data_IF_730149780281
#
_entry.id   IF_730149780281
#
_cell.length_a   1.000
_cell.length_b   1.000
_cell.length_c   1.000
_cell.angle_alpha   90.00
_cell.angle_beta   90.00
_cell.angle_gamma   90.00
#
_symmetry.space_group_name_H-M   'P 1'
#
loop_
_entity.id
_entity.type
_entity.pdbx_description
1 polymer ?
#
# COMPACT_ATOMS: atom_id res chain seq x y z
N UNK A 1 -29.69 15.99 18.48
CA UNK A 1 -30.51 17.30 19.11
C UNK A 1 -32.45 17.35 18.88
N UNK A 2 -32.82 17.25 17.77
CA UNK A 2 -34.49 17.27 17.87
C UNK A 2 -35.39 15.72 18.33
N UNK A 3 -34.73 14.94 18.41
CA UNK A 3 -35.47 13.37 19.07
C UNK A 3 -35.43 14.07 20.65
N UNK A 4 -34.84 14.25 20.95
CA UNK A 4 -33.90 14.80 23.01
C UNK A 4 -35.48 15.66 23.33
N UNK A 5 -35.04 17.15 22.47
CA UNK A 5 -35.96 17.90 23.10
C UNK A 5 -37.39 17.60 22.56
N UNK A 6 -37.90 16.77 21.69
CA UNK A 6 -39.37 16.14 21.33
C UNK A 6 -39.82 14.85 22.37
N UNK A 7 -38.99 14.20 23.10
CA UNK A 7 -39.19 13.77 24.08
C UNK A 7 -38.91 14.54 25.32
N UNK A 8 -38.45 15.41 25.64
CA UNK A 8 -38.84 16.12 27.11
C UNK A 8 -39.92 16.60 26.61
N UNK A 9 -40.13 17.91 26.00
CA UNK A 9 -41.61 18.33 24.88
C UNK A 9 -42.56 17.37 25.75
N UNK A 10 -42.50 15.94 25.20
CA UNK A 10 -43.49 14.75 25.76
C UNK A 10 -43.56 14.41 27.03
N UNK A 11 -42.67 14.84 27.96
CA UNK A 11 -42.87 14.52 29.40
C UNK A 11 -42.06 13.73 29.97
N UNK A 12 -40.65 13.24 28.96
CA UNK A 12 -39.48 12.79 29.61
C UNK A 12 -38.73 14.22 30.06
N UNK A 13 -38.70 14.50 31.51
CA UNK A 13 -38.12 15.81 31.90
C UNK A 13 -36.13 15.17 32.50
N UNK A 14 -36.41 13.99 33.11
CA UNK A 14 -35.24 13.26 33.16
C UNK A 14 -34.32 13.22 32.40
N UNK A 15 -34.69 13.22 30.70
CA UNK A 15 -33.86 12.73 29.67
C UNK A 15 -32.79 14.39 29.49
N UNK A 16 -31.47 14.17 29.94
CA UNK A 16 -30.75 15.09 29.83
C UNK A 16 -29.58 14.77 29.15
N UNK A 17 -29.46 13.80 28.82
CA UNK A 17 -28.34 13.36 28.05
C UNK A 17 -28.40 13.26 26.60
N UNK A 18 -27.25 12.80 25.87
CA UNK A 18 -27.21 12.41 24.34
C UNK A 18 -25.84 11.68 24.56
N UNK A 19 -26.16 10.47 24.27
CA UNK A 19 -25.30 9.62 23.44
C UNK A 19 -25.01 9.51 22.26
N UNK A 20 -23.92 10.01 21.76
CA UNK A 20 -23.35 10.19 20.61
C UNK A 20 -22.92 8.43 19.79
N UNK A 21 -22.28 7.76 20.46
CA UNK A 21 -21.66 6.46 20.12
C UNK A 21 -20.26 6.73 20.11
N UNK A 22 -19.95 5.58 19.23
CA UNK A 22 -18.66 6.01 18.52
C UNK A 22 -18.46 6.67 17.59
N UNK A 23 -16.91 6.26 16.77
CA UNK A 23 -17.03 6.73 15.49
C UNK A 23 -16.28 7.92 15.09
N UNK A 24 -15.39 8.53 16.41
CA UNK A 24 -14.28 9.56 16.46
C UNK A 24 -13.48 8.64 16.11
N UNK A 25 -12.44 8.67 14.69
CA UNK A 25 -11.72 8.68 13.72
C UNK A 25 -10.16 8.63 13.88
N UNK A 26 -9.44 7.93 13.99
CA UNK A 26 -7.85 7.52 14.03
C UNK A 26 -7.15 8.11 13.05
N UNK A 27 -6.37 8.40 12.43
CA UNK A 27 -5.79 9.30 11.74
C UNK A 27 -4.43 8.02 10.70
N UNK A 28 -4.48 7.13 10.06
CA UNK A 28 -3.98 5.17 9.89
C UNK A 28 -2.69 5.57 9.21
N UNK A 29 -3.09 7.20 8.16
CA UNK A 29 -2.07 7.07 7.03
C UNK A 29 -0.34 7.49 7.44
N UNK A 30 -0.21 6.86 6.85
CA UNK A 30 1.64 7.67 7.30
C UNK A 30 2.16 8.37 5.58
N UNK A 31 1.22 8.42 4.45
CA UNK A 31 1.10 9.19 3.51
C UNK A 31 1.15 10.39 3.58
N UNK A 32 1.83 11.38 3.21
CA UNK A 32 1.26 12.87 3.29
C UNK A 32 -0.19 13.37 2.71
N UNK A 33 -0.56 12.36 1.71
CA UNK A 33 -1.64 13.05 0.66
C UNK A 33 -3.10 12.10 0.92
N UNK A 34 -2.42 11.29 1.39
CA UNK A 34 -3.84 10.02 1.84
C UNK A 34 -4.15 9.77 3.03
N UNK A 35 -5.36 11.03 3.53
CA UNK A 35 -5.59 11.02 5.16
C UNK A 35 -6.78 10.15 5.36
N UNK A 36 -6.65 9.34 6.08
CA UNK A 36 -7.82 8.33 6.30
C UNK A 36 -9.25 9.44 7.15
N UNK A 37 -8.94 10.62 7.19
CA UNK A 37 -10.30 11.23 8.10
C UNK A 37 -10.01 12.65 7.47
N UNK A 38 -11.42 13.34 7.22
CA UNK A 38 -10.93 14.52 6.62
C UNK A 38 -11.42 15.70 7.67
N UNK A 39 -11.43 15.43 9.19
CA UNK A 39 -11.90 16.47 10.47
C UNK A 39 -10.65 16.37 11.33
N UNK A 40 -11.15 17.40 12.22
CA UNK A 40 -9.72 17.20 13.28
C UNK A 40 -10.87 16.90 14.71
N UNK A 41 -9.80 16.58 15.84
CA UNK A 41 -10.78 16.30 17.23
C UNK A 41 -11.27 17.66 17.50
N UNK A 42 -10.66 18.73 17.48
CA UNK A 42 -11.40 20.04 17.98
C UNK A 42 -12.58 20.37 17.28
N UNK A 43 -12.96 20.08 15.97
CA UNK A 43 -13.41 20.04 14.82
C UNK A 43 -14.58 19.06 14.85
N UNK A 44 -14.59 17.87 15.15
CA UNK A 44 -15.32 17.12 15.89
C UNK A 44 -15.98 17.71 17.38
N UNK A 45 -15.50 18.19 18.16
CA UNK A 45 -16.00 18.40 19.33
C UNK A 45 -16.87 20.06 19.20
N UNK A 46 -16.22 21.01 18.32
CA UNK A 46 -16.93 21.83 18.11
C UNK A 46 -18.67 21.68 17.26
N UNK A 47 -18.51 20.68 16.20
CA UNK A 47 -19.60 20.35 15.42
C UNK A 47 -20.50 19.96 16.29
N UNK A 48 -20.37 19.03 17.47
CA UNK A 48 -21.08 18.52 18.09
C UNK A 48 -21.96 19.11 19.45
N UNK A 49 -20.94 19.83 19.81
CA UNK A 49 -21.17 20.86 20.86
C UNK A 49 -22.20 22.39 20.10
N UNK A 50 -21.57 22.84 18.32
CA UNK A 50 -22.44 23.39 18.17
C UNK A 50 -24.05 23.29 17.46
N UNK A 51 -24.40 21.70 17.19
CA UNK A 51 -25.73 21.90 16.69
C UNK A 51 -26.18 21.82 17.75
N UNK A 52 -25.80 20.85 18.93
CA UNK A 52 -26.70 20.74 20.18
C UNK A 52 -27.09 21.81 20.70
N UNK A 53 -26.19 22.93 20.89
CA UNK A 53 -26.93 23.99 21.47
C UNK A 53 -27.57 24.94 20.44
N UNK A 54 -27.53 25.35 19.67
CA UNK A 54 -28.64 25.86 18.40
C UNK A 54 -29.90 25.38 18.70
N UNK A 55 -29.52 24.02 18.84
CA UNK A 55 -31.26 22.67 18.44
C UNK A 55 -31.44 23.47 20.32
N UNK A 56 -30.86 23.14 21.23
CA UNK A 56 -31.66 23.83 22.16
C UNK A 56 -32.33 25.09 22.35
N UNK A 57 -31.07 25.83 21.99
CA UNK A 57 -32.10 27.47 22.44
C UNK A 57 -33.03 27.74 21.49
N UNK A 58 -32.91 27.19 20.12
CA UNK A 58 -33.62 26.91 19.22
C UNK A 58 -35.62 26.58 19.90
N UNK A 59 -35.24 25.26 20.66
CA UNK A 59 -36.36 24.63 21.48
C UNK A 59 -36.50 25.63 22.54
N UNK A 60 -35.89 26.28 22.93
CA UNK A 60 -35.87 26.76 24.49
C UNK A 60 -36.03 25.70 25.52
N UNK A 61 -35.13 24.90 25.17
CA UNK A 61 -35.64 23.58 26.03
C UNK A 61 -33.65 23.38 26.59
N UNK A 62 -33.54 22.92 27.47
CA UNK A 62 -32.17 22.84 28.15
C UNK A 62 -30.98 21.82 27.42
N UNK A 63 -29.94 22.34 27.48
CA UNK A 63 -28.69 22.07 26.76
C UNK A 63 -28.23 20.55 27.37
N UNK A 64 -28.18 19.50 26.71
CA UNK A 64 -27.80 17.58 27.25
C UNK A 64 -26.27 17.98 27.23
N UNK A 65 -26.15 16.94 28.31
CA UNK A 65 -25.02 16.52 29.22
C UNK A 65 -24.21 15.79 27.30
N UNK A 66 -23.57 15.55 27.41
CA UNK A 66 -22.58 15.08 25.89
C UNK A 66 -21.61 13.98 26.62
N UNK A 67 -22.16 12.36 26.02
CA UNK A 67 -21.36 11.07 26.26
C UNK A 67 -20.91 10.93 24.45
N UNK A 68 -19.86 10.18 24.69
CA UNK A 68 -19.14 9.73 24.00
C UNK A 68 -18.60 8.72 24.35
N UNK A 69 -18.59 7.55 23.16
CA UNK A 69 -17.98 5.88 23.34
C UNK A 69 -16.59 6.09 22.37
N UNK A 70 -16.18 6.74 22.02
CA UNK A 70 -15.09 6.81 21.27
C UNK A 70 -13.50 6.22 22.18
N UNK A 71 -13.73 4.66 21.68
CA UNK A 71 -12.98 3.68 21.90
C UNK A 71 -11.47 3.49 21.16
N UNK A 72 -12.07 3.20 19.81
CA UNK A 72 -10.86 3.03 19.10
C UNK A 72 -10.07 4.55 18.98
N UNK A 73 -10.16 5.62 19.16
CA UNK A 73 -9.35 6.86 19.21
C UNK A 73 -8.80 7.47 20.93
N UNK A 74 -8.92 6.20 21.65
CA UNK A 74 -8.21 6.30 22.69
C UNK A 74 -7.50 5.14 23.10
N UNK A 75 -7.32 4.22 22.22
CA UNK A 75 -7.03 2.77 22.34
C UNK A 75 -5.58 2.44 21.11
N UNK A 76 -6.10 3.51 20.35
CA UNK A 76 -5.40 3.12 18.59
C UNK A 76 -3.95 3.01 19.21
N UNK A 77 -3.52 4.12 19.64
CA UNK A 77 -1.51 4.45 19.53
C UNK A 77 -1.15 4.10 20.96
N UNK A 78 -1.99 3.35 21.67
CA UNK A 78 -1.29 2.78 23.54
C UNK A 78 0.04 1.42 23.35
N UNK A 79 -0.12 1.05 21.90
CA UNK A 79 0.39 -0.12 22.11
C UNK A 79 1.13 -0.24 19.80
N UNK A 80 2.45 -1.23 20.91
CA UNK A 80 3.27 -0.90 19.46
C UNK A 80 3.53 -2.17 19.51
N UNK A 81 3.57 -3.32 17.91
CA UNK A 81 4.12 -4.55 17.87
C UNK A 81 5.33 -4.32 17.20
N UNK A 82 6.52 -4.79 18.31
CA UNK A 82 8.02 -5.07 17.36
C UNK A 82 8.22 -6.64 16.97
N UNK A 83 8.95 -6.99 15.90
CA UNK A 83 9.12 -7.90 15.63
C UNK A 83 10.52 -8.05 14.60
N UNK A 84 11.24 -9.00 14.87
CA UNK A 84 12.71 -8.87 14.37
C UNK A 84 12.01 -9.90 12.51
N UNK A 85 13.01 -8.81 11.90
CA UNK A 85 13.54 -9.59 10.18
C UNK A 85 14.09 -10.68 10.41
N UNK A 86 13.58 -12.09 10.46
CA UNK A 86 14.30 -12.86 10.63
C UNK A 86 15.10 -13.52 9.25
N UNK A 87 14.68 -12.86 8.12
CA UNK A 87 15.57 -13.19 6.64
C UNK A 87 15.15 -12.13 5.90
N UNK A 88 15.97 -11.66 4.58
CA UNK A 88 15.75 -10.87 3.69
C UNK A 88 15.63 -11.67 2.29
N UNK A 89 14.90 -11.82 1.81
CA UNK A 89 14.40 -12.35 0.05
C UNK A 89 15.18 -11.00 -0.88
N UNK A 90 16.04 -11.24 -0.93
CA UNK A 90 16.65 -10.05 -2.31
C UNK A 90 16.87 -11.08 -3.64
N UNK A 91 17.08 -10.24 -4.85
CA UNK A 91 16.99 -10.88 -5.48
C UNK A 91 19.10 -11.12 -6.10
N UNK A 92 19.08 -12.08 -5.90
CA UNK A 92 20.62 -12.66 -6.71
C UNK A 92 21.02 -12.62 -7.83
N UNK A 93 20.11 -11.52 -8.83
CA UNK A 93 20.51 -11.78 -10.33
C UNK A 93 21.88 -11.11 -10.56
N UNK A 94 22.94 -11.98 -10.90
CA UNK A 94 24.20 -11.42 -11.37
C UNK A 94 24.94 -12.09 -12.42
N UNK A 95 25.40 -11.11 -13.26
CA UNK A 95 25.89 -11.77 -14.72
C UNK A 95 26.48 -13.27 -14.45
N UNK A 96 27.38 -13.63 -13.25
CA UNK A 96 27.99 -14.97 -13.17
C UNK A 96 27.14 -15.75 -12.74
N UNK A 97 25.80 -15.44 -12.52
CA UNK A 97 24.76 -16.58 -12.58
C UNK A 97 24.51 -17.02 -14.20
N UNK A 98 24.59 -16.57 -15.27
CA UNK A 98 25.09 -16.67 -16.58
C UNK A 98 25.47 -18.06 -17.18
N UNK A 99 24.47 -18.61 -17.76
CA UNK A 99 25.18 -20.15 -18.11
C UNK A 99 24.77 -19.82 -20.16
N UNK A 100 25.33 -19.16 -20.77
CA UNK A 100 25.53 -19.01 -21.98
C UNK A 100 26.03 -19.92 -22.92
N UNK A 101 25.25 -21.34 -23.00
CA UNK A 101 25.54 -22.49 -23.72
C UNK A 101 26.43 -21.99 -25.24
N UNK A 102 27.05 -22.58 -26.16
CA UNK A 102 27.15 -22.74 -27.37
C UNK A 102 26.27 -22.18 -28.38
N UNK A 103 25.59 -22.91 -28.27
CA UNK A 103 24.16 -22.39 -29.30
C UNK A 103 23.02 -22.05 -28.24
N UNK A 104 22.46 -20.86 -27.48
CA UNK A 104 21.48 -20.60 -27.22
C UNK A 104 19.74 -20.53 -28.10
N UNK A 105 18.55 -20.36 -27.51
CA UNK A 105 17.11 -19.86 -28.39
C UNK A 105 18.06 -17.69 -29.46
N UNK A 106 17.59 -17.77 -29.99
CA UNK A 106 17.96 -16.66 -30.39
C UNK A 106 17.27 -15.75 -29.44
N UNK A 107 15.97 -15.40 -29.13
CA UNK A 107 15.91 -14.67 -28.26
C UNK A 107 16.65 -14.51 -26.53
N UNK A 108 17.28 -15.44 -26.44
CA UNK A 108 18.24 -15.04 -25.47
C UNK A 108 19.35 -14.60 -25.50
N UNK A 109 20.43 -14.55 -27.34
CA UNK A 109 21.04 -13.59 -27.47
C UNK A 109 20.55 -12.71 -27.93
N UNK A 110 19.75 -12.37 -28.14
CA UNK A 110 19.07 -11.09 -28.54
C UNK A 110 18.80 -10.13 -27.24
N UNK A 111 18.50 -11.12 -25.80
CA UNK A 111 18.29 -10.05 -24.56
C UNK A 111 19.83 -10.44 -24.09
N UNK A 112 20.86 -10.69 -24.25
CA UNK A 112 21.96 -10.46 -24.15
C UNK A 112 22.39 -9.40 -25.03
N UNK A 113 21.95 -9.27 -26.39
CA UNK A 113 22.54 -7.54 -27.16
C UNK A 113 21.53 -6.75 -27.15
N UNK A 114 20.76 -6.31 -26.48
CA UNK A 114 19.97 -5.49 -25.39
C UNK A 114 20.77 -5.18 -24.05
N UNK A 115 21.24 -6.67 -23.17
CA UNK A 115 21.78 -5.78 -21.95
C UNK A 115 23.39 -4.95 -22.17
N UNK A 116 23.69 -5.07 -23.44
CA UNK A 116 25.19 -5.11 -23.34
C UNK A 116 25.61 -3.79 -24.10
N UNK A 117 24.34 -3.37 -24.85
CA UNK A 117 23.71 -2.22 -25.84
C UNK A 117 22.82 -1.00 -24.94
N UNK A 118 22.18 -1.46 -24.34
CA UNK A 118 21.56 -0.72 -23.46
C UNK A 118 22.23 0.78 -22.83
N UNK A 119 21.37 2.25 -23.33
CA UNK A 119 22.04 3.24 -22.95
C UNK A 119 21.04 4.38 -22.52
N UNK A 120 21.59 5.38 -22.43
CA UNK A 120 20.53 6.00 -21.62
C UNK A 120 19.15 6.65 -22.46
N UNK A 121 19.78 6.72 -24.31
CA UNK A 121 18.85 7.16 -25.35
C UNK A 121 17.64 5.79 -25.79
N UNK A 122 17.61 4.85 -25.31
CA UNK A 122 17.35 3.33 -25.80
C UNK A 122 16.45 2.64 -24.58
N UNK A 123 17.10 3.17 -23.09
CA UNK A 123 16.76 2.45 -21.85
C UNK A 123 15.46 1.71 -21.95
N UNK A 124 14.32 3.12 -22.07
CA UNK A 124 12.91 2.89 -22.00
C UNK A 124 12.36 1.46 -23.20
N UNK A 125 12.73 1.78 -24.68
CA UNK A 125 12.81 1.06 -25.19
C UNK A 125 13.49 -0.33 -25.18
N UNK A 126 14.71 -0.85 -24.82
CA UNK A 126 15.37 -1.90 -24.14
C UNK A 126 14.50 -2.81 -22.93
N UNK A 127 14.33 -1.93 -21.89
CA UNK A 127 13.22 -2.17 -21.28
C UNK A 127 12.25 -2.83 -21.69
N UNK A 128 11.28 -2.38 -22.58
CA UNK A 128 9.91 -3.12 -23.04
C UNK A 128 10.65 -4.36 -23.50
N UNK A 129 10.83 -4.10 -24.43
CA UNK A 129 11.89 -5.33 -25.31
C UNK A 129 11.84 -6.79 -24.39
N UNK A 130 12.80 -6.52 -23.61
CA UNK A 130 13.59 -7.23 -22.62
C UNK A 130 12.46 -8.33 -21.51
N UNK A 131 11.04 -7.20 -21.47
CA UNK A 131 10.22 -8.25 -20.94
C UNK A 131 9.33 -8.91 -21.71
N UNK A 132 9.03 -8.65 -23.28
CA UNK A 132 8.70 -9.06 -24.40
C UNK A 132 9.59 -10.41 -24.35
N UNK A 133 10.72 -10.77 -24.32
CA UNK A 133 11.57 -11.34 -24.68
C UNK A 133 11.06 -12.19 -23.72
N UNK A 134 11.40 -12.04 -22.46
CA UNK A 134 10.89 -13.18 -21.15
C UNK A 134 9.54 -13.53 -21.14
N UNK A 135 8.41 -12.95 -21.77
CA UNK A 135 7.12 -13.51 -22.08
C UNK A 135 7.46 -14.36 -23.01
N UNK A 136 7.97 -14.31 -24.50
CA UNK A 136 8.31 -15.18 -25.13
C UNK A 136 8.73 -16.79 -24.70
N UNK A 137 10.07 -16.73 -23.96
CA UNK A 137 10.54 -17.09 -23.54
C UNK A 137 10.26 -18.30 -22.44
N UNK A 138 9.06 -17.57 -21.47
CA UNK A 138 8.29 -18.34 -20.44
C UNK A 138 7.10 -19.26 -21.39
N UNK A 139 6.87 -18.35 -22.07
CA UNK A 139 5.82 -19.52 -23.44
C UNK A 139 6.09 -20.76 -24.02
N UNK A 140 7.80 -20.49 -24.75
CA UNK A 140 8.15 -21.15 -25.52
C UNK A 140 8.62 -22.35 -23.98
N UNK A 141 8.85 -22.35 -22.89
CA UNK A 141 9.22 -23.12 -22.48
C UNK A 141 7.62 -23.76 -21.11
N UNK A 142 6.85 -23.45 -21.01
CA UNK A 142 5.80 -23.92 -20.96
C UNK A 142 5.56 -24.96 -21.76
N UNK A 143 5.36 -24.54 -23.33
CA UNK A 143 5.19 -25.64 -24.56
C UNK A 143 6.49 -26.50 -25.28
N UNK A 144 7.69 -26.63 -23.73
CA UNK A 144 9.06 -27.66 -23.75
C UNK A 144 9.80 -27.49 -25.21
N UNK A 145 9.73 -26.19 -25.67
CA UNK A 145 11.16 -25.64 -27.11
C UNK A 145 12.21 -25.49 -26.04
N UNK A 146 12.33 -24.69 -25.36
CA UNK A 146 13.21 -24.13 -24.51
C UNK A 146 13.64 -25.06 -23.04
N UNK A 147 14.60 -24.91 -22.48
CA UNK A 147 15.32 -25.84 -21.06
C UNK A 147 15.25 -24.83 -19.50
N UNK A 148 15.39 -25.10 -18.89
CA UNK A 148 15.51 -24.67 -17.33
C UNK A 148 16.69 -23.08 -17.23
N UNK A 149 18.14 -23.41 -18.18
CA UNK A 149 18.57 -23.24 -18.39
C UNK A 149 18.77 -21.86 -19.08
N UNK A 150 17.66 -21.75 -20.13
CA UNK A 150 17.21 -20.92 -21.46
C UNK A 150 16.48 -20.14 -20.42
N UNK A 151 15.11 -20.44 -19.80
CA UNK A 151 14.68 -19.61 -18.74
C UNK A 151 15.01 -19.00 -17.47
N UNK A 152 16.22 -19.52 -17.37
CA UNK A 152 17.26 -19.09 -15.80
C UNK A 152 17.83 -17.93 -16.59
N UNK A 153 18.09 -18.21 -17.73
CA UNK A 153 19.54 -16.92 -18.73
C UNK A 153 18.47 -15.83 -19.10
N UNK A 154 16.82 -16.08 -19.04
CA UNK A 154 16.26 -14.82 -19.78
C UNK A 154 15.58 -13.81 -18.63
N UNK A 155 15.38 -15.05 -17.37
CA UNK A 155 15.48 -14.16 -16.11
C UNK A 155 16.60 -13.31 -15.63
N UNK A 156 17.39 -13.77 -15.37
CA UNK A 156 18.61 -13.28 -14.96
C UNK A 156 18.79 -11.86 -15.81
N UNK A 157 18.71 -12.20 -17.41
CA UNK A 157 19.24 -10.98 -18.24
C UNK A 157 18.19 -10.16 -18.23
N UNK A 158 16.61 -10.05 -18.53
CA UNK A 158 15.36 -9.14 -18.42
C UNK A 158 15.89 -8.51 -16.85
N UNK A 159 16.10 -9.05 -15.76
CA UNK A 159 16.53 -8.14 -14.14
C UNK A 159 17.71 -7.05 -14.49
N UNK A 160 18.76 -7.95 -15.06
CA UNK A 160 19.74 -7.07 -15.48
C UNK A 160 19.97 -5.84 -15.98
N UNK A 161 18.99 -6.17 -17.34
CA UNK A 161 18.85 -4.81 -18.06
C UNK A 161 17.88 -4.22 -17.37
N UNK A 162 16.79 -4.40 -16.40
CA UNK A 162 15.39 -3.97 -15.90
C UNK A 162 16.69 -2.91 -15.37
N UNK A 163 17.51 -3.15 -13.76
CA UNK A 163 17.80 -2.75 -12.91
C UNK A 163 18.74 -1.65 -13.88
N UNK A 164 19.51 -2.08 -14.59
CA UNK A 164 20.56 -0.83 -15.56
C UNK A 164 19.31 0.49 -16.05
N UNK A 165 18.31 -0.32 -16.95
CA UNK A 165 17.48 0.62 -17.07
C UNK A 165 17.18 1.81 -16.64
N UNK A 166 16.51 1.38 -14.93
CA UNK A 166 16.32 1.84 -14.16
C UNK A 166 17.41 3.22 -13.94
N UNK A 167 18.90 2.85 -13.30
CA UNK A 167 19.81 3.55 -13.17
C UNK A 167 20.13 4.56 -14.08
N UNK A 168 19.67 4.21 -15.44
CA UNK A 168 20.10 5.16 -16.55
C UNK A 168 18.80 5.94 -16.77
N UNK A 169 17.80 5.81 -16.82
CA UNK A 169 16.07 6.50 -17.23
C UNK A 169 16.23 8.09 -15.98
N UNK A 170 16.64 7.47 -14.65
CA UNK A 170 16.86 8.58 -13.29
C UNK A 170 15.17 8.76 -13.19
N UNK A 171 14.82 10.17 -12.75
CA UNK A 171 13.73 10.58 -12.19
C UNK A 171 13.24 11.32 -13.70
N UNK A 172 13.60 11.49 -14.29
CA UNK A 172 13.59 12.55 -15.62
C UNK A 172 12.41 12.22 -16.91
N UNK A 173 12.08 10.57 -16.75
CA UNK A 173 10.76 10.75 -18.17
C UNK A 173 9.63 10.00 -17.50
N UNK A 174 9.68 9.02 -16.47
CA UNK A 174 8.28 8.63 -16.78
C UNK A 174 7.96 7.97 -15.39
N UNK A 175 7.59 8.61 -14.33
CA UNK A 175 7.42 7.94 -13.03
C UNK A 175 6.43 6.84 -13.03
N UNK A 176 5.03 6.85 -13.74
CA UNK A 176 4.53 5.45 -13.76
C UNK A 176 5.06 4.13 -14.83
N UNK A 177 5.71 4.40 -15.48
CA UNK A 177 6.63 2.91 -15.96
C UNK A 177 7.95 3.31 -14.46
N UNK A 178 8.47 4.04 -14.28
CA UNK A 178 9.29 3.45 -12.94
C UNK A 178 8.72 2.97 -12.03
N UNK A 179 7.69 3.15 -11.84
CA UNK A 179 7.26 2.39 -10.24
C UNK A 179 6.42 1.50 -10.85
N UNK A 180 5.96 1.05 -11.83
CA UNK A 180 5.80 -0.92 -12.26
C UNK A 180 7.07 -1.31 -12.03
N UNK A 181 8.23 -1.09 -12.48
CA UNK A 181 9.31 -1.60 -12.67
C UNK A 181 9.71 -1.61 -11.21
N UNK A 182 9.91 -0.38 -10.27
CA UNK A 182 10.17 -0.28 -8.61
C UNK A 182 9.63 -1.79 -7.77
N UNK A 183 8.45 -1.67 -8.27
CA UNK A 183 7.62 -2.91 -7.73
C UNK A 183 8.03 -4.70 -7.98
N UNK A 184 8.92 -4.56 -9.16
CA UNK A 184 9.35 -5.74 -9.64
C UNK A 184 10.45 -6.16 -8.86
N UNK A 185 11.53 -5.05 -8.58
CA UNK A 185 12.71 -5.07 -7.85
C UNK A 185 12.69 -4.88 -6.40
N UNK A 186 11.66 -5.25 -5.61
CA UNK A 186 11.51 -5.33 -4.21
C UNK A 186 12.26 -6.33 -3.33
N UNK A 187 12.81 -6.03 -2.31
CA UNK A 187 13.23 -7.24 -1.52
C UNK A 187 12.23 -7.28 -0.62
N UNK A 188 11.90 -8.56 -0.30
CA UNK A 188 10.65 -9.52 0.50
C UNK A 188 11.29 -9.57 1.81
N UNK A 189 10.86 -9.18 3.26
CA UNK A 189 11.41 -8.79 4.08
C UNK A 189 10.15 -10.41 5.00
N UNK A 190 11.14 -11.08 5.65
CA UNK A 190 10.46 -12.26 6.26
C UNK A 190 10.24 -11.65 7.66
N UNK A 191 9.27 -11.20 8.29
CA UNK A 191 9.59 -10.58 9.71
C UNK A 191 8.34 -12.06 10.65
N UNK A 192 9.53 -11.79 11.87
CA UNK A 192 9.02 -13.08 13.01
C UNK A 192 7.72 -12.56 13.61
N UNK A 193 6.32 -12.30 12.81
CA UNK A 193 5.31 -11.98 13.69
C UNK A 193 4.06 -12.62 12.50
N UNK A 194 3.07 -12.53 13.08
CA UNK A 194 1.66 -13.44 12.06
C UNK A 194 0.73 -12.49 12.21
N UNK A 195 0.71 -11.74 10.56
CA UNK A 195 -0.14 -11.05 10.68
C UNK A 195 -1.95 -11.18 10.43
N UNK A 196 -2.50 -12.39 10.77
CA UNK A 196 -3.68 -12.86 11.87
C UNK A 196 -3.65 -12.93 12.96
N UNK A 197 -2.88 -13.18 13.46
CA UNK A 197 -2.75 -12.85 15.42
C UNK A 197 -2.45 -11.72 15.70
N UNK A 198 -2.13 -10.84 15.13
CA UNK A 198 -1.72 -9.59 15.87
C UNK A 198 -2.08 -8.35 14.73
N UNK A 199 -2.61 -8.44 13.96
CA UNK A 199 -3.03 -7.39 12.75
C UNK A 199 -4.17 -7.86 12.00
N UNK A 200 -5.64 -8.42 12.51
CA UNK A 200 -6.40 -9.01 11.88
C UNK A 200 -6.86 -8.04 10.82
N UNK A 201 -6.99 -6.98 11.35
CA UNK A 201 -7.79 -5.78 10.72
C UNK A 201 -7.17 -5.01 9.52
N UNK A 202 -6.06 -5.67 8.98
CA UNK A 202 -5.10 -5.52 7.51
C UNK A 202 -5.93 -6.88 6.63
N UNK A 203 -5.48 -7.48 7.42
CA UNK A 203 -6.40 -8.93 6.46
C UNK A 203 -7.76 -9.05 6.30
N UNK A 204 -9.04 -8.52 6.99
CA UNK A 204 -10.09 -8.90 6.79
C UNK A 204 -10.91 -7.07 6.08
N UNK A 205 -10.22 -6.42 6.94
CA UNK A 205 -10.92 -4.90 6.08
C UNK A 205 -9.87 -3.72 5.64
N UNK A 206 -8.96 -4.42 5.02
CA UNK A 206 -7.75 -3.58 4.29
C UNK A 206 -7.41 -2.78 4.93
N UNK A 207 -7.53 -2.59 6.47
CA UNK A 207 -6.72 -1.35 7.50
C UNK A 207 -5.23 -1.75 7.23
N UNK A 208 -4.75 -0.20 6.74
CA UNK A 208 -3.23 -0.17 6.91
C UNK A 208 -3.00 0.17 8.40
N UNK A 209 -1.41 -0.16 8.56
CA UNK A 209 -0.89 0.30 10.42
C UNK A 209 0.13 1.02 9.79
N UNK A 210 0.98 2.15 10.07
CA UNK A 210 1.98 2.80 10.26
C UNK A 210 3.00 1.79 10.87
#
# INVERSE_FOLDING_TARGET
GNIYTELRKMGAKNLKAINLGGGLAVEYSQFKNEKSRNYTLREYANDVVFILKNIAEQKKDLEPDIFIESGRFVAANHAVLIAPVLELFSQEYAENKLILKKQNPKLIDELYDLYKSIKPSNALEYLHDSIDHLESILTLFDLGYVDLQDRSNAEILTHLITKKAILLLGDKQNPADLLAIQDEVQERYLVNFSLFQSIPDFWGLEQNFP
#
